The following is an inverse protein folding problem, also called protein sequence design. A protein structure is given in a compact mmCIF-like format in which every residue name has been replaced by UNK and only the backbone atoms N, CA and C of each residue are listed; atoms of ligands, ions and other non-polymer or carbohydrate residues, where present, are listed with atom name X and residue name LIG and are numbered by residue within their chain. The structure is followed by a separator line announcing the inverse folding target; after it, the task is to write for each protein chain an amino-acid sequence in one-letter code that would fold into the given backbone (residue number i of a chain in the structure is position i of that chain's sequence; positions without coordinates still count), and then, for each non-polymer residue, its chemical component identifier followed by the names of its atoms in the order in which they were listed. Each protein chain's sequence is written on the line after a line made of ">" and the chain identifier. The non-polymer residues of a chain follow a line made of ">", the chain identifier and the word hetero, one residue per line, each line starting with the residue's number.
data_IF_931704452245
#
_entry.id   IF_931704452245
#
_cell.length_a   1.000
_cell.length_b   1.000
_cell.length_c   1.000
_cell.angle_alpha   90.00
_cell.angle_beta   90.00
_cell.angle_gamma   90.00
#
_symmetry.space_group_name_H-M   'P 1'
#
loop_
_entity.id
_entity.type
_entity.pdbx_description
1 polymer ?
#
# COMPACT_ATOMS: atom_id res chain seq x y z
N UNK A 1 -9.61 9.87 12.68
CA UNK A 1 -9.76 10.72 12.88
C UNK A 1 -8.75 12.05 11.39
N UNK A 2 -7.36 11.44 11.06
CA UNK A 2 -7.10 11.75 9.76
C UNK A 2 -7.23 10.74 8.51
N UNK A 3 -7.58 9.24 8.81
CA UNK A 3 -7.68 8.14 7.79
C UNK A 3 -9.36 8.48 7.48
N UNK A 4 -10.26 8.43 7.92
CA UNK A 4 -11.34 9.02 7.92
C UNK A 4 -11.67 10.27 6.97
N UNK A 5 -11.00 11.50 7.28
CA UNK A 5 -11.16 12.28 6.15
C UNK A 5 -10.75 11.86 4.98
N UNK A 6 -9.24 11.17 5.01
CA UNK A 6 -8.45 10.74 3.94
C UNK A 6 -9.59 9.99 2.83
N UNK A 7 -10.15 8.53 3.64
CA UNK A 7 -11.48 7.79 3.33
C UNK A 7 -12.73 9.04 2.27
N UNK A 8 -12.81 9.87 3.53
CA UNK A 8 -13.77 10.84 2.68
C UNK A 8 -13.39 11.93 1.32
N UNK A 9 -12.22 12.06 1.50
CA UNK A 9 -11.75 12.84 0.30
C UNK A 9 -11.83 11.92 -1.14
N UNK A 10 -11.70 10.67 -0.38
CA UNK A 10 -10.93 9.67 -2.02
C UNK A 10 -12.68 9.51 -2.33
N UNK A 11 -13.71 9.36 -1.27
CA UNK A 11 -15.59 8.97 -1.48
C UNK A 11 -15.69 9.96 -2.55
N UNK A 12 -15.55 11.07 -1.97
CA UNK A 12 -16.60 12.09 -2.38
C UNK A 12 -15.75 13.29 -3.54
N UNK A 13 -14.94 12.80 -4.46
CA UNK A 13 -14.17 13.40 -5.39
C UNK A 13 -13.42 12.61 -6.21
N UNK A 14 -13.84 10.95 -6.22
CA UNK A 14 -13.31 10.39 -6.69
C UNK A 14 -13.24 10.15 -8.52
N UNK A 15 -13.67 10.81 -8.99
CA UNK A 15 -13.85 11.34 -10.70
C UNK A 15 -12.89 12.96 -11.10
N UNK A 16 -12.38 13.68 -9.49
CA UNK A 16 -11.52 14.35 -10.06
C UNK A 16 -10.22 13.78 -10.30
N UNK A 17 -9.27 13.92 -11.19
CA UNK A 17 -7.98 14.40 -11.43
C UNK A 17 -7.17 14.49 -10.24
N UNK A 18 -7.07 15.83 -9.79
CA UNK A 18 -6.38 16.51 -8.82
C UNK A 18 -6.74 16.19 -7.47
N UNK A 19 -7.46 15.08 -7.27
CA UNK A 19 -8.12 14.37 -5.89
C UNK A 19 -6.96 13.34 -5.82
N UNK A 20 -6.96 12.72 -7.45
CA UNK A 20 -5.93 11.51 -7.94
C UNK A 20 -4.70 11.75 -7.75
N UNK A 21 -3.98 12.93 -8.12
CA UNK A 21 -2.87 13.14 -8.19
C UNK A 21 -2.22 14.05 -6.85
N UNK A 22 -3.11 14.17 -5.77
CA UNK A 22 -2.87 14.17 -4.43
C UNK A 22 -2.62 12.78 -3.86
N UNK A 23 -3.45 12.25 -3.67
CA UNK A 23 -2.94 10.79 -3.25
C UNK A 23 -2.02 9.82 -3.79
N UNK A 24 -1.66 9.95 -5.40
CA UNK A 24 -0.51 9.74 -5.61
C UNK A 24 0.85 10.51 -5.04
N UNK A 25 1.03 11.62 -4.70
CA UNK A 25 1.73 12.15 -4.03
C UNK A 25 2.07 12.25 -2.46
N UNK A 26 0.82 11.80 -1.57
CA UNK A 26 0.86 11.67 -0.24
C UNK A 26 1.36 10.37 -0.28
N UNK A 27 1.16 9.26 -0.84
CA UNK A 27 1.34 8.06 -1.02
C UNK A 27 3.00 7.92 -0.74
N UNK A 28 3.59 8.79 -1.42
CA UNK A 28 4.78 8.66 -1.90
C UNK A 28 6.17 9.20 -0.86
N UNK A 29 5.32 10.60 -0.42
CA UNK A 29 6.32 11.88 0.07
C UNK A 29 5.84 12.38 0.90
N UNK A 30 4.63 11.82 1.62
CA UNK A 30 4.10 12.15 2.97
C UNK A 30 5.03 11.76 4.02
N UNK A 31 5.56 12.97 5.11
CA UNK A 31 6.14 12.25 5.95
C UNK A 31 5.32 11.87 7.50
N UNK A 32 4.59 11.65 7.45
CA UNK A 32 3.45 11.02 8.06
C UNK A 32 2.98 9.71 7.67
N UNK A 33 3.50 8.41 8.13
CA UNK A 33 3.38 7.11 7.68
C UNK A 33 1.83 6.81 7.98
N UNK A 34 1.21 7.46 8.54
CA UNK A 34 -0.33 6.90 8.56
C UNK A 34 -0.91 7.75 7.59
N UNK A 35 -0.58 8.69 6.89
CA UNK A 35 -0.68 9.40 5.61
C UNK A 35 -0.73 8.73 4.00
N UNK A 36 0.80 8.16 4.32
CA UNK A 36 1.14 7.47 3.26
C UNK A 36 0.00 5.95 3.15
N UNK A 37 -0.18 5.06 4.00
CA UNK A 37 -0.88 3.86 4.52
C UNK A 37 -2.47 4.67 3.88
N UNK A 38 -2.66 5.45 4.44
CA UNK A 38 -4.71 6.03 3.96
C UNK A 38 -3.98 5.94 2.54
N UNK A 39 -2.89 6.94 1.69
CA UNK A 39 -3.38 7.15 0.64
C UNK A 39 -3.07 5.97 -0.39
N UNK A 40 -2.45 5.15 0.09
CA UNK A 40 -2.21 3.88 -0.26
C UNK A 40 -3.19 3.16 -0.41
N UNK A 41 -4.06 3.28 0.42
CA UNK A 41 -4.92 1.88 0.61
C UNK A 41 -6.15 2.70 -0.56
N UNK A 42 -6.71 4.33 -0.54
CA UNK A 42 -7.22 4.95 -0.85
C UNK A 42 -7.47 4.51 -2.50
N UNK A 43 -5.43 4.26 -3.04
CA UNK A 43 -5.55 4.36 -4.22
C UNK A 43 -5.90 2.82 -5.23
N UNK A 44 -5.36 1.75 -4.04
CA UNK A 44 -5.97 0.90 -4.43
C UNK A 44 -7.69 0.73 -4.70
N UNK A 45 -7.98 0.86 -3.61
CA UNK A 45 -9.94 1.32 -3.58
C UNK A 45 -10.79 1.87 -4.20
N UNK A 46 -10.09 3.42 -4.79
CA UNK A 46 -10.81 4.08 -5.92
C UNK A 46 -10.40 4.13 -7.33
N UNK A 47 -9.04 3.67 -7.61
CA UNK A 47 -8.20 3.97 -8.90
C UNK A 47 -7.58 2.83 -9.08
N UNK A 48 -7.69 1.32 -8.90
CA UNK A 48 -6.59 0.67 -9.35
C UNK A 48 -6.41 0.36 -10.80
N UNK A 49 -7.31 0.71 -11.61
CA UNK A 49 -7.36 0.82 -12.97
C UNK A 49 -6.57 1.86 -13.48
N UNK A 50 -6.10 3.11 -12.91
CA UNK A 50 -5.39 4.52 -13.00
C UNK A 50 -3.93 3.19 -13.39
N UNK A 51 -3.21 5.33 -14.58
CA UNK A 51 -2.20 4.89 -14.80
C UNK A 51 -1.03 4.87 -13.32
N UNK A 52 -0.20 4.46 -13.46
CA UNK A 52 0.68 4.05 -12.60
C UNK A 52 0.65 3.81 -10.72
N UNK A 53 -0.58 3.45 -10.61
CA UNK A 53 -1.10 3.24 -9.36
C UNK A 53 -0.41 1.94 -8.75
N UNK A 54 -0.21 0.59 -9.54
CA UNK A 54 0.30 -0.66 -9.22
C UNK A 54 1.91 -0.31 -8.98
N UNK A 55 2.20 0.91 -9.73
CA UNK A 55 3.57 0.92 -9.76
C UNK A 55 4.31 1.88 -8.31
N UNK A 56 2.77 2.81 -8.18
CA UNK A 56 3.67 3.56 -6.99
C UNK A 56 3.14 2.29 -5.56
N UNK A 57 2.29 1.44 -5.67
CA UNK A 57 1.87 0.49 -4.15
C UNK A 57 3.02 -0.73 -4.23
N UNK A 58 3.83 -0.94 -5.77
CA UNK A 58 5.10 -1.80 -5.53
C UNK A 58 5.99 -0.76 -5.10
N UNK A 59 6.42 0.67 -5.30
CA UNK A 59 7.40 1.12 -4.75
C UNK A 59 7.67 1.36 -3.28
N UNK A 60 6.12 1.88 -2.72
CA UNK A 60 5.82 1.73 -1.45
C UNK A 60 6.06 0.48 -1.09
N UNK A 61 5.69 -0.74 -1.43
CA UNK A 61 5.97 -1.80 -0.48
C UNK A 61 7.63 -2.43 -0.64
N UNK A 62 8.20 -1.81 -1.08
CA UNK A 62 9.99 -2.08 -1.50
C UNK A 62 10.73 -1.05 -0.85
N UNK A 63 10.67 0.17 -0.78
CA UNK A 63 11.56 1.82 -0.36
C UNK A 63 10.67 2.62 0.54
N UNK A 64 9.57 2.59 0.88
CA UNK A 64 8.81 3.40 2.33
C UNK A 64 9.92 3.16 3.21
N UNK A 65 10.37 4.21 3.35
CA UNK A 65 11.29 4.54 4.79
C UNK A 65 11.15 4.20 6.11
N UNK A 66 9.81 4.06 6.29
CA UNK A 66 8.89 3.59 7.83
C UNK A 66 10.05 2.47 8.62
N UNK A 67 10.00 3.12 9.60
CA UNK A 67 10.56 2.17 11.14
C UNK A 67 9.50 1.84 11.97
N UNK A 68 9.29 0.46 12.08
CA UNK A 68 8.43 -0.01 12.76
C UNK A 68 8.81 0.80 14.57
N UNK A 69 8.35 1.31 15.43
CA UNK A 69 9.02 1.61 16.79
C UNK A 69 8.24 0.32 17.56
N UNK A 70 7.08 -0.41 17.54
CA UNK A 70 6.36 -1.21 18.30
C UNK A 70 5.53 -2.19 16.88
N UNK A 71 4.64 -2.78 17.74
CA UNK A 71 3.57 -3.69 16.50
C UNK A 71 2.25 -3.09 16.78
N UNK A 72 2.31 -1.77 17.01
CA UNK A 72 1.04 -1.31 16.66
C UNK A 72 0.67 -0.18 15.62
N UNK A 73 2.13 0.52 14.90
CA UNK A 73 2.02 0.86 14.04
C UNK A 73 1.79 0.53 12.99
N UNK A 74 1.15 1.27 11.92
CA UNK A 74 0.75 0.84 10.32
C UNK A 74 2.26 0.95 9.64
N UNK A 75 2.21 0.20 9.18
CA UNK A 75 3.24 -0.31 8.20
C UNK A 75 3.19 0.13 6.59
N UNK A 76 3.18 1.13 6.11
CA UNK A 76 2.51 1.29 4.51
C UNK A 76 3.39 0.23 3.55
N UNK A 77 4.36 -0.31 4.08
CA UNK A 77 4.82 -1.49 3.04
C UNK A 77 4.10 -2.57 3.26
N UNK A 78 3.48 -3.04 4.55
CA UNK A 78 2.33 -4.08 4.78
C UNK A 78 0.90 -3.58 4.24
N UNK A 79 0.38 -2.29 4.29
CA UNK A 79 -0.63 -2.12 3.72
C UNK A 79 -0.50 -1.91 1.74
N UNK A 80 0.58 -1.67 1.00
CA UNK A 80 1.12 -1.45 0.02
C UNK A 80 0.94 -3.31 -0.47
N UNK A 81 1.67 -4.35 -0.03
CA UNK A 81 1.09 -5.52 -0.08
C UNK A 81 -0.03 -6.35 0.23
N UNK A 82 -0.78 -5.95 1.31
CA UNK A 82 -2.75 -5.90 1.60
C UNK A 82 -2.63 -5.95 0.29
N UNK A 83 -3.14 -4.42 -0.12
CA UNK A 83 -3.75 -3.75 -1.35
C UNK A 83 -3.83 -4.45 -2.76
N UNK A 84 -2.37 -5.08 -2.75
CA UNK A 84 -2.04 -5.47 -4.11
C UNK A 84 -2.17 -6.74 -4.00
N UNK A 85 -2.30 -7.71 -3.03
CA UNK A 85 -2.80 -9.09 -2.74
C UNK A 85 -4.38 -8.97 -3.24
N UNK A 86 -5.32 -8.12 -2.37
CA UNK A 86 -6.29 -7.79 -2.85
C UNK A 86 -7.08 -7.02 -4.00
N UNK A 87 -6.46 -6.50 -4.79
CA UNK A 87 -6.76 -5.55 -5.98
C UNK A 87 -6.04 -6.26 -7.18
N UNK A 88 -5.30 -7.04 -7.44
CA UNK A 88 -3.94 -7.37 -8.26
C UNK A 88 -3.67 -8.80 -8.11
N UNK A 89 -4.70 -9.88 -7.48
CA UNK A 89 -3.95 -10.96 -7.70
C UNK A 89 -3.71 -11.87 -8.28
N UNK A 90 -3.70 -11.58 -9.60
CA UNK A 90 -3.69 -12.21 -11.26
C UNK A 90 -2.28 -11.63 -11.63
N UNK A 91 -1.80 -10.12 -11.11
CA UNK A 91 -0.36 -9.57 -11.27
C UNK A 91 0.92 -10.64 -10.92
N UNK A 92 1.65 -11.03 -12.06
CA UNK A 92 2.69 -11.93 -11.46
C UNK A 92 3.71 -10.89 -10.47
N UNK A 93 3.66 -10.30 -10.68
CA UNK A 93 4.68 -9.04 -10.10
C UNK A 93 4.04 -8.86 -8.77
N UNK A 94 2.83 -9.00 -7.94
CA UNK A 94 2.50 -9.13 -6.97
C UNK A 94 3.23 -10.46 -6.61
N UNK A 95 3.17 -11.18 -6.60
CA UNK A 95 3.20 -12.58 -5.78
C UNK A 95 4.93 -12.42 -5.79
N UNK A 96 5.39 -11.72 -6.92
CA UNK A 96 6.95 -11.93 -6.77
C UNK A 96 7.47 -11.08 -5.65
N UNK A 97 6.83 -10.08 -5.59
CA UNK A 97 7.23 -8.72 -4.54
C UNK A 97 6.69 -9.17 -3.05
N UNK A 98 5.54 -10.13 -3.09
CA UNK A 98 5.27 -10.77 -1.34
C UNK A 98 5.65 -12.03 -1.51
N UNK A 99 6.45 -12.66 -2.10
CA UNK A 99 7.78 -13.60 -2.28
C UNK A 99 9.35 -12.25 -1.92
N UNK A 100 9.50 -11.78 -2.61
CA UNK A 100 10.39 -11.30 -2.27
C UNK A 100 10.43 -10.38 -1.17
N UNK A 101 9.62 -9.41 -0.34
CA UNK A 101 9.37 -8.81 0.75
C UNK A 101 9.20 -10.10 2.04
N UNK A 102 8.80 -11.42 1.65
CA UNK A 102 9.10 -12.49 3.07
C UNK A 102 10.36 -12.65 3.60
N UNK A 103 11.29 -13.09 2.02
CA UNK A 103 12.05 -13.26 2.71
C UNK A 103 13.55 -11.86 2.72
N UNK A 104 13.28 -11.12 2.22
CA UNK A 104 14.19 -9.81 2.01
C UNK A 104 13.63 -8.53 2.53
N UNK A 105 12.68 -8.37 3.32
CA UNK A 105 12.11 -7.22 3.94
C UNK A 105 12.84 -6.64 5.18
N UNK A 106 13.44 -5.48 5.74
CA UNK A 106 14.30 -5.18 6.88
C UNK A 106 13.46 -5.47 7.75
N UNK A 107 12.11 -5.15 7.75
CA UNK A 107 11.10 -5.50 9.21
C UNK A 107 10.60 -6.78 9.15
N UNK A 108 10.62 -7.03 10.67
CA UNK A 108 10.61 -8.25 10.89
C UNK A 108 8.85 -8.71 10.01
N UNK A 109 7.95 -7.45 11.02
CA UNK A 109 6.47 -7.77 10.57
C UNK A 109 6.29 -7.87 9.39
N UNK A 110 7.29 -7.46 8.69
CA UNK A 110 6.64 -6.88 6.95
C UNK A 110 6.88 -8.71 6.79
N UNK A 111 7.97 -9.26 6.80
CA UNK A 111 8.53 -10.61 6.67
C UNK A 111 7.50 -11.72 7.03
N UNK A 112 6.87 -11.28 7.92
CA UNK A 112 5.79 -12.41 8.58
C UNK A 112 4.16 -12.12 7.90
N UNK A 113 4.35 -11.05 7.78
CA UNK A 113 2.68 -10.76 7.15
C UNK A 113 2.84 -11.15 5.78
N UNK A 114 3.88 -10.70 4.86
CA UNK A 114 3.99 -11.69 3.66
C UNK A 114 3.63 -12.89 3.24
N UNK A 115 4.71 -13.58 4.31
CA UNK A 115 4.72 -14.70 4.24
C UNK A 115 3.25 -15.13 4.11
N UNK A 116 2.31 -14.62 5.09
CA UNK A 116 0.58 -14.84 5.34
C UNK A 116 0.18 -14.42 3.91
N UNK A 117 0.43 -13.95 3.41
CA UNK A 117 -0.24 -12.94 2.20
C UNK A 117 0.01 -14.00 0.88
N UNK A 118 1.27 -14.52 0.91
CA UNK A 118 1.85 -15.69 0.25
C UNK A 118 1.16 -16.67 0.30
N UNK A 119 0.62 -17.51 1.20
CA UNK A 119 -0.17 -18.53 1.45
C UNK A 119 -1.53 -18.35 1.41
N UNK A 120 -2.15 -17.34 1.01
CA UNK A 120 -3.36 -17.19 0.64
C UNK A 120 -3.19 -16.88 -1.08
N UNK A 121 -1.93 -16.20 -1.69
CA UNK A 121 -1.88 -16.78 -2.99
C UNK A 121 -1.58 -17.49 -3.62
N UNK A 122 -1.69 -18.27 -2.94
CA UNK A 122 -1.10 -20.11 -3.43
C UNK A 122 -2.36 -21.33 -3.14
N UNK A 123 -2.94 -20.51 -2.38
CA UNK A 123 -4.65 -21.77 -1.73
C UNK A 123 -5.29 -21.15 -3.14
#
# INVERSE_FOLDING_TARGET
>A
MIETAIEEIATGWKDDLATLNWFKTYAQYSKNSVVRSAAVKQLGKHWKDEFNVFEILAKCAVVDPFRSENNSQINPRQTALEVMTEQYPDYPQTRSLVSDRAENDADEQVREFAKEKLTVLES
#
